data_IF_119727992392
#
_entry.id   IF_119727992392
#
_cell.length_a   1.000
_cell.length_b   1.000
_cell.length_c   1.000
_cell.angle_alpha   90.00
_cell.angle_beta   90.00
_cell.angle_gamma   90.00
#
_symmetry.space_group_name_H-M   'P 1'
#
loop_
_entity.id
_entity.type
_entity.pdbx_description
1 polymer ?
#
# COMPACT_ATOMS: atom_id res chain seq x y z
N UNK A 1 7.33 36.67 -16.10
CA UNK A 1 7.91 35.25 -16.79
C UNK A 1 8.45 34.39 -15.11
N UNK A 2 8.49 34.57 -14.69
CA UNK A 2 9.13 34.22 -13.51
C UNK A 2 7.88 33.51 -12.41
N UNK A 3 6.95 33.72 -12.81
CA UNK A 3 5.96 33.52 -11.34
C UNK A 3 5.31 32.32 -12.28
N UNK A 4 5.02 31.85 -13.55
CA UNK A 4 4.35 31.27 -14.18
C UNK A 4 5.74 29.86 -14.41
N UNK A 5 6.69 29.89 -14.61
CA UNK A 5 7.83 28.69 -14.44
C UNK A 5 7.97 28.29 -12.68
N UNK A 6 7.46 28.96 -11.32
CA UNK A 6 7.62 28.59 -10.57
C UNK A 6 6.57 27.62 -9.92
N UNK A 7 5.37 28.51 -10.65
CA UNK A 7 3.83 27.62 -10.49
C UNK A 7 3.94 26.10 -11.30
N UNK A 8 4.82 26.11 -12.43
CA UNK A 8 4.91 24.71 -13.08
C UNK A 8 5.69 23.94 -12.12
N UNK A 9 7.11 24.08 -11.55
CA UNK A 9 7.87 23.49 -10.71
C UNK A 9 6.96 23.10 -9.15
N UNK A 10 5.90 23.63 -8.86
CA UNK A 10 5.37 23.39 -7.86
C UNK A 10 4.43 22.29 -8.16
N UNK A 11 3.54 22.63 -9.48
CA UNK A 11 2.74 21.86 -10.02
C UNK A 11 3.26 20.62 -10.10
N UNK A 12 4.67 20.28 -10.40
CA UNK A 12 5.36 18.70 -11.05
C UNK A 12 5.49 18.63 -9.49
N UNK A 13 6.32 18.86 -8.58
CA UNK A 13 6.87 18.28 -7.46
C UNK A 13 5.54 18.13 -6.40
N UNK A 14 4.15 18.35 -6.61
CA UNK A 14 3.22 18.11 -6.58
C UNK A 14 2.93 16.80 -6.84
N UNK A 15 2.76 16.80 -8.23
CA UNK A 15 2.38 15.41 -8.65
C UNK A 15 2.99 14.46 -8.12
N UNK A 16 4.36 14.55 -8.64
CA UNK A 16 5.55 13.56 -7.93
C UNK A 16 5.17 13.03 -6.81
N UNK A 17 5.22 13.58 -5.89
CA UNK A 17 4.61 13.83 -4.30
C UNK A 17 2.95 12.72 -4.83
N UNK A 18 2.07 13.30 -4.99
CA UNK A 18 1.11 12.60 -5.42
C UNK A 18 1.22 10.96 -5.56
N UNK A 19 1.96 10.68 -7.02
CA UNK A 19 2.60 9.67 -7.48
C UNK A 19 2.89 8.60 -6.40
N UNK A 20 3.79 9.05 -5.72
CA UNK A 20 4.98 8.19 -4.68
C UNK A 20 4.33 8.02 -3.54
N UNK A 21 2.87 8.94 -2.79
CA UNK A 21 1.92 8.40 -2.25
C UNK A 21 0.63 7.27 -2.37
N UNK A 22 0.46 7.28 -3.68
CA UNK A 22 -0.26 6.70 -4.45
C UNK A 22 0.22 5.62 -4.54
N UNK A 23 1.45 5.43 -5.33
CA UNK A 23 2.37 3.87 -5.09
C UNK A 23 2.11 3.55 -3.97
N UNK A 24 2.32 4.18 -2.65
CA UNK A 24 2.78 3.53 -0.90
C UNK A 24 1.43 2.77 -0.71
N UNK A 25 0.33 3.75 -0.84
CA UNK A 25 -1.02 2.89 -0.87
C UNK A 25 -1.19 1.77 -1.68
N UNK A 26 -1.03 1.88 -2.57
CA UNK A 26 -0.99 0.45 -3.78
C UNK A 26 -0.05 -1.04 -3.19
N UNK A 27 1.09 -0.20 -2.75
CA UNK A 27 2.23 -1.04 -2.40
C UNK A 27 1.43 -1.42 -0.94
N UNK A 28 1.29 -1.20 -0.18
CA UNK A 28 0.66 -1.37 1.37
C UNK A 28 -0.59 -2.13 1.21
N UNK A 29 -1.87 -2.12 0.35
CA UNK A 29 -2.46 -2.95 0.20
C UNK A 29 -2.15 -4.16 -0.28
N UNK A 30 -1.44 -4.41 -1.43
CA UNK A 30 -1.01 -5.71 -2.17
C UNK A 30 -0.38 -6.48 -0.85
N UNK A 31 0.28 -6.06 -0.02
CA UNK A 31 1.23 -6.77 1.08
C UNK A 31 0.68 -7.68 1.63
N UNK A 32 -0.72 -7.58 2.24
CA UNK A 32 -1.11 -8.60 2.62
C UNK A 32 -1.52 -9.90 1.98
N UNK A 33 -1.73 -10.00 0.51
CA UNK A 33 -1.46 -10.59 0.09
C UNK A 33 -0.67 -11.49 -0.92
N UNK A 34 0.74 -10.26 -0.39
CA UNK A 34 2.22 -11.21 -0.88
C UNK A 34 1.88 -12.02 0.49
N UNK A 35 2.24 -11.65 1.19
CA UNK A 35 2.12 -12.59 3.11
C UNK A 35 1.22 -13.50 2.57
N UNK A 36 0.01 -13.56 2.58
CA UNK A 36 -0.47 -14.78 2.71
C UNK A 36 -0.23 -15.75 1.57
N UNK A 37 0.01 -15.37 -0.01
CA UNK A 37 0.57 -15.77 -0.54
C UNK A 37 2.42 -17.01 0.01
N UNK A 38 3.02 -16.49 0.42
CA UNK A 38 3.99 -16.88 0.86
C UNK A 38 3.81 -17.93 2.13
N UNK A 39 3.30 -17.11 3.20
CA UNK A 39 2.73 -18.23 4.34
C UNK A 39 1.94 -19.58 3.89
N UNK A 40 0.90 -19.22 2.74
CA UNK A 40 0.30 -20.76 2.24
C UNK A 40 1.61 -21.80 1.60
N UNK A 41 2.26 -20.85 0.65
CA UNK A 41 3.32 -21.99 -0.17
C UNK A 41 4.64 -22.50 0.83
N UNK A 42 4.64 -22.09 1.85
CA UNK A 42 5.75 -22.48 2.79
C UNK A 42 4.91 -23.09 4.38
N UNK A 43 3.67 -23.24 4.08
CA UNK A 43 2.78 -24.23 4.84
C UNK A 43 2.53 -25.44 3.63
N UNK A 44 2.99 -25.22 2.39
CA UNK A 44 3.30 -26.43 1.87
C UNK A 44 4.02 -26.96 1.73
N UNK A 45 4.82 -26.86 2.29
CA UNK A 45 6.13 -27.30 2.56
C UNK A 45 7.06 -26.55 1.33
N UNK A 46 6.68 -25.68 0.57
CA UNK A 46 7.87 -25.30 -0.27
C UNK A 46 8.95 -24.49 0.78
N UNK A 47 10.28 -24.20 0.03
CA UNK A 47 11.48 -23.41 0.38
C UNK A 47 10.85 -22.10 -0.29
N UNK A 48 11.75 -20.67 0.62
CA UNK A 48 11.53 -19.60 0.47
C UNK A 48 11.82 -19.41 -0.87
N UNK A 49 13.09 -19.61 -1.30
CA UNK A 49 13.20 -19.60 -2.66
C UNK A 49 12.30 -20.23 -3.95
N UNK A 50 11.80 -21.62 -3.89
CA UNK A 50 10.21 -21.79 -4.12
C UNK A 50 9.00 -21.23 -3.82
N UNK A 51 8.87 -20.72 -2.91
CA UNK A 51 7.55 -20.00 -3.44
C UNK A 51 7.85 -18.91 -3.87
N UNK A 52 8.76 -18.08 -3.47
CA UNK A 52 9.37 -16.95 -4.09
C UNK A 52 9.07 -16.84 -5.40
N UNK A 53 9.72 -18.06 -6.28
CA UNK A 53 9.57 -17.90 -7.53
C UNK A 53 8.43 -18.34 -8.18
N UNK A 54 7.59 -19.60 -7.49
CA UNK A 54 6.14 -19.63 -7.86
C UNK A 54 5.39 -18.44 -8.38
N UNK A 55 5.54 -17.40 -6.90
CA UNK A 55 4.68 -16.43 -7.14
C UNK A 55 4.84 -15.31 -8.09
N UNK A 56 6.42 -15.52 -8.53
CA UNK A 56 6.72 -14.34 -9.75
C UNK A 56 6.27 -15.11 -11.25
N UNK A 57 6.76 -16.38 -11.32
CA UNK A 57 5.96 -17.24 -12.26
C UNK A 57 4.73 -16.68 -12.33
N UNK A 58 3.43 -17.15 -11.32
CA UNK A 58 2.47 -16.84 -11.34
C UNK A 58 1.86 -16.02 -12.02
N UNK A 59 2.50 -15.19 -11.36
CA UNK A 59 2.31 -13.35 -12.01
C UNK A 59 2.25 -13.02 -13.60
N UNK A 60 3.84 -13.50 -13.83
CA UNK A 60 4.20 -13.31 -14.94
C UNK A 60 3.08 -14.15 -16.23
N UNK A 61 2.90 -15.56 -15.94
CA UNK A 61 1.67 -16.12 -16.22
C UNK A 61 0.32 -15.40 -16.35
N UNK A 62 -0.02 -14.95 -15.31
CA UNK A 62 -1.11 -14.28 -15.67
C UNK A 62 -1.02 -12.72 -16.32
N UNK A 63 -0.56 -12.00 -16.30
CA UNK A 63 0.04 -10.63 -16.89
C UNK A 63 0.30 -11.25 -18.58
N UNK A 64 0.62 -12.18 -18.87
CA UNK A 64 0.95 -12.91 -20.98
C UNK A 64 -0.64 -12.66 -21.08
N UNK A 65 -1.27 -13.88 -19.88
CA UNK A 65 -2.69 -14.34 -20.57
C UNK A 65 -3.60 -12.93 -20.12
N UNK A 66 -3.00 -11.83 -20.27
CA UNK A 66 -4.41 -11.06 -19.67
C UNK A 66 -5.36 -10.68 -18.85
N UNK A 67 -4.68 -11.61 -17.71
CA UNK A 67 -5.42 -12.41 -16.47
C UNK A 67 -5.51 -11.20 -15.23
N UNK A 68 -4.21 -10.35 -15.65
CA UNK A 68 -3.81 -9.45 -14.08
C UNK A 68 -3.26 -8.32 -15.12
N UNK A 69 -3.93 -7.16 -13.49
CA UNK A 69 -2.75 -6.15 -14.34
C UNK A 69 -1.93 -5.24 -13.30
N UNK A 70 -0.95 -5.15 -14.32
CA UNK A 70 0.11 -4.99 -13.63
C UNK A 70 0.37 -3.75 -12.17
N UNK A 71 0.80 -4.99 -11.59
CA UNK A 71 1.11 -3.94 -10.07
C UNK A 71 2.80 -3.72 -9.36
N UNK A 72 2.73 -2.89 -8.88
CA UNK A 72 4.87 -2.23 -8.35
C UNK A 72 4.99 -3.48 -7.44
N UNK A 73 4.60 -3.74 -6.64
CA UNK A 73 5.10 -4.94 -6.03
C UNK A 73 5.66 -6.21 -6.19
N UNK A 74 4.69 -7.08 -7.22
CA UNK A 74 5.00 -7.87 -8.19
C UNK A 74 5.71 -7.80 -8.77
N UNK A 75 6.04 -6.64 -9.62
CA UNK A 75 7.20 -6.16 -10.96
C UNK A 75 8.53 -6.24 -9.86
N UNK A 76 8.47 -6.21 -8.58
CA UNK A 76 9.64 -6.02 -7.32
C UNK A 76 10.08 -7.53 -7.20
N UNK A 77 8.95 -8.55 -7.44
CA UNK A 77 8.99 -9.71 -6.88
C UNK A 77 9.70 -10.24 -7.70
N UNK A 78 9.17 -10.13 -9.08
CA UNK A 78 9.61 -10.63 -10.21
C UNK A 78 11.49 -10.29 -10.83
N UNK A 79 11.42 -9.19 -10.16
CA UNK A 79 13.06 -8.71 -10.59
C UNK A 79 13.78 -8.95 -9.30
N UNK A 80 13.36 -9.13 -8.35
CA UNK A 80 14.27 -10.19 -7.17
C UNK A 80 14.11 -11.16 -7.57
N UNK A 81 13.12 -12.07 -8.05
CA UNK A 81 13.45 -13.68 -8.50
C UNK A 81 14.43 -13.54 -10.06
N UNK A 82 14.37 -12.32 -10.70
CA UNK A 82 15.66 -12.44 -11.98
C UNK A 82 16.48 -12.48 -10.90
N UNK A 83 17.15 -11.48 -10.26
CA UNK A 83 18.14 -11.58 -9.53
C UNK A 83 19.01 -12.41 -8.99
N UNK A 84 17.66 -13.48 -8.22
CA UNK A 84 18.11 -14.95 -7.27
C UNK A 84 18.82 -15.81 -8.62
N UNK A 85 17.96 -15.74 -9.65
CA UNK A 85 18.48 -16.38 -10.62
C UNK A 85 19.64 -16.26 -11.26
N UNK A 86 19.77 -15.00 -11.73
CA UNK A 86 21.64 -14.14 -12.20
C UNK A 86 22.70 -14.80 -11.18
N UNK A 87 22.52 -15.20 -9.77
CA UNK A 87 23.50 -15.51 -8.87
C UNK A 87 23.74 -14.84 -7.69
N UNK A 88 22.88 -13.44 -8.20
CA UNK A 88 22.62 -12.98 -6.37
C UNK A 88 22.56 -13.20 -5.35
N UNK A 89 22.95 -13.47 -4.22
CA UNK A 89 22.44 -14.31 -2.47
C UNK A 89 21.23 -13.92 -2.49
N UNK A 90 20.52 -14.56 -2.18
CA UNK A 90 19.11 -14.32 -1.76
C UNK A 90 19.22 -13.10 -0.41
N UNK A 91 19.71 -13.17 0.37
CA UNK A 91 20.47 -12.25 1.67
C UNK A 91 20.07 -11.14 0.89
N UNK A 92 21.26 -10.40 -0.25
CA UNK A 92 21.07 -9.63 -0.74
C UNK A 92 19.98 -8.91 -1.88
N UNK A 93 19.37 -10.20 -2.45
CA UNK A 93 18.67 -9.56 -3.14
C UNK A 93 17.01 -9.37 -2.48
N UNK A 94 16.79 -10.07 -1.65
CA UNK A 94 15.72 -9.59 -0.34
C UNK A 94 15.59 -8.57 -0.06
N UNK A 95 17.22 -7.98 0.87
CA UNK A 95 17.44 -6.97 1.23
C UNK A 95 17.34 -5.58 0.32
N UNK A 96 17.40 -5.74 -1.04
CA UNK A 96 17.31 -4.62 -2.31
C UNK A 96 15.88 -4.72 -2.38
N UNK A 97 15.06 -6.06 -2.75
CA UNK A 97 13.07 -5.93 -2.24
C UNK A 97 13.09 -4.64 -1.77
N UNK A 98 13.23 -5.05 -0.26
CA UNK A 98 13.04 -4.39 1.27
C UNK A 98 12.74 -2.85 0.59
N UNK A 99 14.16 -2.53 0.35
CA UNK A 99 14.61 -1.13 0.42
C UNK A 99 13.91 -0.17 -1.03
N UNK A 100 13.63 -1.20 -2.29
CA UNK A 100 13.05 -0.38 -3.17
C UNK A 100 11.23 -0.25 -3.03
N UNK A 101 11.05 -1.38 -2.40
CA UNK A 101 9.53 -1.79 -2.12
C UNK A 101 9.36 0.36 -0.91
N UNK A 102 10.17 0.89 0.04
CA UNK A 102 9.90 1.64 0.28
C UNK A 102 9.08 1.82 1.43
N UNK A 103 8.07 0.90 1.40
CA UNK A 103 7.14 0.85 3.37
C UNK A 103 7.71 -0.11 4.00
N UNK A 104 7.69 0.23 5.04
CA UNK A 104 7.96 -0.58 6.00
C UNK A 104 7.81 -1.78 6.49
N UNK A 105 6.43 -2.25 6.00
CA UNK A 105 6.46 -3.74 5.96
C UNK A 105 7.26 -4.30 4.97
N UNK A 106 7.58 -3.70 3.82
CA UNK A 106 8.60 -4.46 3.29
C UNK A 106 9.72 -4.44 3.48
N UNK A 107 10.25 -3.84 4.50
CA UNK A 107 11.51 -4.03 4.97
C UNK A 107 11.35 -4.91 6.00
N UNK A 108 10.79 -5.11 6.62
CA UNK A 108 10.29 -6.44 8.12
C UNK A 108 10.21 -7.30 7.19
N UNK A 109 9.39 -7.58 5.93
CA UNK A 109 8.89 -8.55 5.60
C UNK A 109 10.50 -8.96 5.38
N UNK A 110 11.43 -8.44 4.23
CA UNK A 110 12.97 -8.73 3.91
C UNK A 110 14.04 -9.28 5.18
N UNK A 111 13.67 -8.49 6.49
CA UNK A 111 14.49 -8.93 7.40
C UNK A 111 14.18 -10.62 8.08
N UNK A 112 12.85 -10.81 7.56
CA UNK A 112 12.61 -12.36 8.08
C UNK A 112 12.94 -13.33 7.39
N UNK A 113 12.57 -12.88 6.05
CA UNK A 113 12.98 -13.45 4.21
C UNK A 113 14.52 -13.99 4.89
N UNK A 114 15.54 -13.08 5.02
CA UNK A 114 16.59 -13.39 5.85
C UNK A 114 16.94 -14.06 6.77
N UNK A 115 16.53 -13.86 8.08
CA UNK A 115 16.22 -14.61 8.78
C UNK A 115 16.19 -15.96 9.10
N UNK A 116 14.83 -16.85 7.81
CA UNK A 116 14.56 -17.95 7.61
C UNK A 116 16.04 -18.82 7.09
N UNK A 117 16.52 -18.00 6.02
CA UNK A 117 17.60 -18.85 5.45
C UNK A 117 18.82 -19.01 6.69
N UNK A 118 18.97 -18.40 7.55
CA UNK A 118 19.66 -19.05 9.31
C UNK A 118 19.18 -19.83 9.87
N UNK A 119 17.74 -20.03 10.23
CA UNK A 119 16.64 -20.02 11.25
C UNK A 119 16.25 -21.07 11.01
N UNK A 120 16.13 -21.63 9.67
CA UNK A 120 14.58 -22.73 9.05
C UNK A 120 13.34 -22.72 8.88
N UNK A 121 12.54 -22.61 8.13
CA UNK A 121 11.52 -23.00 7.58
C UNK A 121 10.34 -22.40 8.47
N UNK A 122 10.18 -23.48 9.46
CA UNK A 122 9.15 -23.41 10.17
C UNK A 122 9.04 -22.27 11.33
N UNK A 123 10.46 -21.79 12.10
CA UNK A 123 9.97 -20.23 12.60
C UNK A 123 9.33 -19.47 11.81
N UNK A 124 9.95 -18.75 10.35
CA UNK A 124 9.30 -17.93 9.66
C UNK A 124 8.05 -18.42 9.47
N UNK A 125 7.18 -19.73 9.02
CA UNK A 125 6.45 -19.75 8.75
C UNK A 125 5.24 -19.14 9.77
N UNK A 126 5.59 -19.18 11.62
CA UNK A 126 4.95 -18.50 12.24
C UNK A 126 4.91 -17.17 12.50
N UNK A 127 6.10 -16.91 11.68
CA UNK A 127 5.96 -14.87 12.14
C UNK A 127 5.23 -14.37 10.98
N UNK A 128 5.16 -15.27 9.57
CA UNK A 128 4.56 -14.97 8.29
C UNK A 128 2.91 -14.64 9.00
N UNK A 129 2.34 -16.08 9.55
CA UNK A 129 1.10 -16.09 9.84
C UNK A 129 0.43 -15.30 10.98
N UNK A 130 1.42 -14.06 12.04
CA UNK A 130 1.58 -13.34 12.92
C UNK A 130 1.38 -12.36 11.70
N UNK A 131 2.09 -11.71 11.08
CA UNK A 131 2.53 -10.46 9.70
C UNK A 131 1.04 -10.63 9.41
N UNK A 132 0.67 -12.03 8.43
CA UNK A 132 -0.66 -12.03 7.98
C UNK A 132 -1.94 -11.39 8.37
N UNK A 133 -2.31 -11.61 9.64
CA UNK A 133 -3.25 -11.19 11.18
C UNK A 133 -2.89 -9.64 10.62
N UNK A 134 -1.98 -8.76 11.21
CA UNK A 134 -1.32 -7.82 11.06
C UNK A 134 -2.00 -7.33 9.78
N UNK A 135 -1.32 -7.92 8.66
CA UNK A 135 -1.87 -7.12 7.74
C UNK A 135 -3.19 -6.74 6.87
N UNK A 136 -4.16 -7.59 7.49
CA UNK A 136 -5.48 -7.98 7.11
C UNK A 136 -6.05 -6.90 7.87
N UNK A 137 -5.83 -6.83 9.57
CA UNK A 137 -6.26 -5.57 10.33
C UNK A 137 -6.11 -4.31 9.67
N UNK A 138 -5.08 -3.97 9.38
CA UNK A 138 -4.39 -2.67 8.59
C UNK A 138 -4.87 -2.58 7.58
N UNK A 139 -5.20 -3.54 6.70
CA UNK A 139 -6.32 -3.30 5.28
C UNK A 139 -7.87 -3.24 5.75
N UNK A 140 -8.14 -3.46 6.47
CA UNK A 140 -9.69 -3.08 7.21
C UNK A 140 -9.70 -1.88 7.80
N UNK A 141 -9.24 -1.36 8.29
CA UNK A 141 -8.66 -0.71 8.74
C UNK A 141 -8.67 0.83 8.09
N UNK A 142 -8.00 0.81 7.03
CA UNK A 142 -8.01 1.48 5.84
C UNK A 142 -9.04 1.43 4.98
N UNK A 143 -9.76 0.24 4.92
CA UNK A 143 -11.14 0.36 3.91
C UNK A 143 -12.16 1.25 4.95
N UNK A 144 -12.16 1.19 6.14
CA UNK A 144 -12.74 1.80 7.30
C UNK A 144 -12.58 3.45 6.95
N UNK A 145 -11.73 3.75 6.88
CA UNK A 145 -10.97 5.16 6.79
C UNK A 145 -11.71 5.53 5.36
N UNK A 146 -11.45 5.06 4.47
CA UNK A 146 -11.94 5.30 3.25
C UNK A 146 -13.32 5.78 2.79
N UNK A 147 -13.92 5.32 3.98
CA UNK A 147 -15.67 4.82 4.19
C UNK A 147 -15.53 5.87 5.08
N UNK A 148 -14.80 6.63 6.03
CA UNK A 148 -15.44 7.71 6.89
C UNK A 148 -14.80 9.21 6.27
N UNK A 149 -14.13 8.92 5.59
CA UNK A 149 -13.89 9.94 4.80
C UNK A 149 -14.92 10.57 3.62
N UNK A 150 -15.76 9.87 2.80
CA UNK A 150 -16.78 9.80 2.41
C UNK A 150 -17.83 10.47 2.84
N UNK A 151 -17.72 10.09 4.09
CA UNK A 151 -19.16 10.52 4.74
C UNK A 151 -19.11 11.69 5.53
N UNK A 152 -17.91 12.40 6.31
CA UNK A 152 -17.47 13.38 6.57
C UNK A 152 -16.94 14.39 4.94
N UNK A 153 -17.04 14.04 4.06
CA UNK A 153 -17.14 15.13 2.75
C UNK A 153 -18.89 15.57 2.67
N UNK A 154 -19.72 14.37 2.96
CA UNK A 154 -20.88 14.78 2.67
C UNK A 154 -21.90 15.73 3.79
N UNK A 155 -21.15 15.48 4.71
CA UNK A 155 -21.26 16.81 6.56
C UNK A 155 -20.81 18.10 5.79
N UNK A 156 -20.12 18.35 5.44
CA UNK A 156 -19.43 19.76 4.77
C UNK A 156 -20.76 20.68 4.65
N UNK A 157 -21.35 20.14 3.64
CA UNK A 157 -22.40 20.82 2.98
C UNK A 157 -23.45 20.79 3.83
N UNK A 158 -23.74 20.32 4.09
CA UNK A 158 -25.29 20.08 5.08
C UNK A 158 -24.86 21.11 6.69
N UNK A 159 -23.56 21.14 7.38
CA UNK A 159 -23.96 22.05 8.00
C UNK A 159 -23.64 23.75 7.59
N UNK A 160 -23.23 23.92 6.13
CA UNK A 160 -23.48 25.17 5.85
C UNK A 160 -24.38 25.41 5.18
N UNK A 161 -25.60 24.80 4.58
CA UNK A 161 -26.80 24.82 4.42
C UNK A 161 -27.33 25.48 5.84
N UNK A 162 -27.36 24.88 6.87
CA UNK A 162 -27.63 25.00 8.11
C UNK A 162 -27.12 26.55 8.68
N UNK A 163 -26.08 26.85 8.65
CA UNK A 163 -25.76 28.15 8.81
C UNK A 163 -26.28 29.61 7.97
N UNK A 164 -25.97 28.91 6.83
CA UNK A 164 -27.27 29.88 5.65
C UNK A 164 -28.48 29.77 6.50
N UNK A 165 -29.52 29.01 6.77
CA UNK A 165 -30.77 28.83 6.95
C UNK A 165 -30.64 29.76 8.18
N UNK A 166 -30.14 29.27 9.21
CA UNK A 166 -29.81 30.03 10.46
C UNK A 166 -29.91 31.74 10.52
N UNK A 167 -28.33 32.16 9.35
CA UNK A 167 -28.45 33.46 9.76
C UNK A 167 -29.70 34.14 8.64
N UNK A 168 -30.61 33.64 7.60
CA UNK A 168 -31.91 33.69 7.01
C UNK A 168 -33.06 33.96 8.12
N UNK A 169 -33.09 33.50 9.15
CA UNK A 169 -33.85 33.46 10.56
C UNK A 169 -33.66 34.54 11.16
N UNK A 170 -32.26 34.63 11.55
CA UNK A 170 -31.97 35.54 12.48
C UNK A 170 -31.47 37.04 12.42
N UNK A 171 -31.26 37.14 11.00
CA UNK A 171 -31.55 38.99 10.47
C UNK A 171 -33.20 38.93 10.52
N UNK A 172 -34.07 38.65 9.93
CA UNK A 172 -35.18 39.73 10.59
C UNK A 172 -35.68 39.80 12.10
N UNK A 173 -35.65 38.51 12.53
CA UNK A 173 -35.28 38.59 14.12
C UNK A 173 -34.82 39.77 14.67
N UNK A 174 -33.58 40.22 14.79
CA UNK A 174 -32.91 40.93 15.21
C UNK A 174 -33.22 42.29 14.83
N UNK A 175 -33.95 42.48 13.53
CA UNK A 175 -34.62 43.80 12.93
C UNK A 175 -35.73 44.21 13.68
N UNK A 176 -36.77 42.97 14.10
CA UNK A 176 -38.27 43.14 14.58
C UNK A 176 -37.94 43.58 16.21
N UNK A 177 -36.72 43.20 16.98
CA UNK A 177 -36.54 43.62 18.24
C UNK A 177 -36.17 44.92 18.10
N UNK A 178 -35.41 45.81 17.15
CA UNK A 178 -35.24 47.51 17.02
C UNK A 178 -36.15 48.33 16.90
N UNK A 179 -37.49 48.02 16.23
CA UNK A 179 -38.85 48.83 16.72
C UNK A 179 -39.35 48.37 17.68
#
# INVERSE_FOLDING_TARGET
>A
GGAAILVVIIADKKKVKDNAIKRKKELLYDYSEVVSKLTLLLGAGMTTRMAWHKIAADYKDNIEHGKAVRRPVYDEICKTDYNIQAGISELKAYEQFGKRCDPREYMKLAALLQTNIRKGTKELRRLLEEETADAFEKRKNMAKIKGEEATTKLLMPMMMMLMIVMAIIMIPAVWSFQI
#
